data_IF_599615518988
#
_entry.id   IF_599615518988
#
_cell.length_a   1.000
_cell.length_b   1.000
_cell.length_c   1.000
_cell.angle_alpha   90.00
_cell.angle_beta   90.00
_cell.angle_gamma   90.00
#
_symmetry.space_group_name_H-M   'P 1'
#
loop_
_entity.id
_entity.type
_entity.pdbx_description
1 polymer ?
#
# COMPACT_ATOMS: atom_id res chain seq x y z
N UNK A 1 9.66 2.86 -12.18
CA UNK A 1 9.32 3.26 -10.52
C UNK A 1 10.39 2.46 -10.08
N UNK A 2 10.54 1.06 -10.31
CA UNK A 2 11.24 0.55 -8.93
C UNK A 2 13.23 0.79 -9.57
N UNK A 3 12.72 1.26 -10.95
CA UNK A 3 14.28 1.66 -11.57
C UNK A 3 14.62 2.90 -10.96
N UNK A 4 14.15 3.33 -10.22
CA UNK A 4 14.97 4.78 -9.50
C UNK A 4 14.99 4.53 -8.18
N UNK A 5 14.97 3.62 -7.62
CA UNK A 5 15.73 2.48 -6.60
C UNK A 5 16.95 1.98 -7.04
N UNK A 6 17.36 1.32 -8.27
CA UNK A 6 17.74 0.45 -8.59
C UNK A 6 17.28 -1.25 -8.33
N UNK A 7 16.31 -1.03 -7.81
CA UNK A 7 15.88 -2.40 -7.59
C UNK A 7 14.43 -3.30 -8.86
N UNK A 8 14.50 -4.49 -8.49
CA UNK A 8 13.44 -5.17 -9.09
C UNK A 8 12.13 -5.67 -7.81
N UNK A 9 10.98 -6.15 -8.47
CA UNK A 9 10.27 -6.56 -7.83
C UNK A 9 10.67 -8.28 -6.81
N UNK A 10 11.81 -8.86 -7.13
CA UNK A 10 12.46 -9.98 -6.60
C UNK A 10 13.30 -9.56 -5.69
N UNK A 11 14.24 -7.88 -5.65
CA UNK A 11 14.66 -7.66 -4.42
C UNK A 11 14.43 -6.17 -4.05
N UNK A 12 13.07 -5.91 -3.92
CA UNK A 12 12.60 -4.62 -4.08
C UNK A 12 13.31 -4.20 -2.55
N UNK A 13 13.13 -4.90 -1.33
CA UNK A 13 13.65 -4.28 -0.37
C UNK A 13 15.05 -3.68 0.13
N UNK A 14 16.17 -4.66 -1.03
CA UNK A 14 17.86 -3.72 -0.95
C UNK A 14 17.30 -2.45 -1.09
N UNK A 15 16.40 -1.56 -1.04
CA UNK A 15 15.94 0.01 -1.17
C UNK A 15 15.78 0.84 -0.20
N UNK A 16 15.52 -0.37 0.98
CA UNK A 16 15.22 0.16 2.25
C UNK A 16 16.55 0.21 2.70
N UNK A 17 17.69 0.35 2.40
CA UNK A 17 19.11 0.85 2.92
C UNK A 17 19.55 2.21 2.57
N UNK A 18 18.89 2.84 1.44
CA UNK A 18 18.69 4.23 1.12
C UNK A 18 17.23 4.93 1.31
N UNK A 19 16.24 3.87 1.38
CA UNK A 19 15.12 4.41 1.57
C UNK A 19 14.06 3.70 2.48
N UNK A 20 14.72 3.97 4.11
CA UNK A 20 14.16 2.92 4.93
C UNK A 20 12.44 2.89 5.09
N UNK A 21 11.81 4.00 4.76
CA UNK A 21 10.35 4.47 4.63
C UNK A 21 9.85 3.67 3.56
N UNK A 22 10.92 3.55 2.37
CA UNK A 22 9.77 2.30 1.66
C UNK A 22 9.25 0.72 1.79
N UNK A 23 9.71 0.97 2.97
CA UNK A 23 9.23 -0.45 3.75
C UNK A 23 7.54 -0.56 3.61
N UNK A 24 6.95 0.46 3.65
CA UNK A 24 5.23 0.16 3.49
C UNK A 24 5.14 0.15 2.25
N UNK A 25 6.13 -0.01 0.87
CA UNK A 25 5.43 0.32 -0.01
C UNK A 25 4.68 -1.28 -0.82
N UNK A 26 3.64 -1.20 -1.48
CA UNK A 26 2.97 -2.04 -1.97
C UNK A 26 3.07 -2.48 -3.36
N UNK A 27 2.91 -3.82 -3.97
CA UNK A 27 2.74 -3.97 -5.26
C UNK A 27 1.85 -3.42 -6.35
N UNK A 28 2.00 -2.82 -7.36
CA UNK A 28 1.08 -2.64 -8.52
C UNK A 28 -0.49 -3.55 -8.62
N UNK A 29 -0.22 -4.66 -8.28
CA UNK A 29 -1.30 -6.05 -8.01
C UNK A 29 -2.43 -5.59 -7.26
N UNK A 30 -1.86 -5.20 -6.24
CA UNK A 30 -2.79 -5.36 -4.92
C UNK A 30 -3.53 -4.27 -5.19
N UNK A 31 -3.10 -2.59 -5.80
CA UNK A 31 -3.82 -1.65 -5.94
C UNK A 31 -4.95 -1.97 -7.28
N UNK A 32 -4.01 -2.85 -8.13
CA UNK A 32 -4.93 -3.28 -9.09
C UNK A 32 -6.06 -4.23 -8.94
N UNK A 33 -6.27 -5.17 -7.51
CA UNK A 33 -7.09 -6.20 -7.05
C UNK A 33 -7.74 -5.14 -6.14
N UNK A 34 -7.30 -4.02 -5.88
CA UNK A 34 -8.74 -3.34 -5.20
C UNK A 34 -9.42 -2.20 -6.20
N UNK A 35 -9.24 -1.79 -7.38
CA UNK A 35 -9.68 -1.40 -8.80
C UNK A 35 -10.45 -2.26 -9.17
N UNK A 36 -10.20 -3.72 -9.09
CA UNK A 36 -10.86 -4.49 -9.53
C UNK A 36 -12.44 -5.14 -8.78
N UNK A 37 -12.08 -4.88 -7.83
CA UNK A 37 -13.14 -5.00 -6.61
C UNK A 37 -13.90 -3.60 -6.41
N UNK A 38 -13.32 -2.32 -6.56
CA UNK A 38 -14.38 -1.67 -6.96
C UNK A 38 -15.27 -1.59 -8.04
N UNK A 39 -14.69 -1.78 -8.95
CA UNK A 39 -15.51 -2.08 -10.39
C UNK A 39 -16.64 -3.06 -10.20
N UNK A 40 -16.65 -4.25 -9.53
CA UNK A 40 -17.60 -5.19 -9.55
C UNK A 40 -18.30 -5.09 -8.73
N UNK A 41 -18.54 -4.01 -7.80
CA UNK A 41 -18.86 -3.84 -6.82
C UNK A 41 -20.33 -3.21 -6.85
N UNK A 42 -21.50 -4.37 -6.98
CA UNK A 42 -22.76 -3.81 -7.13
C UNK A 42 -23.65 -2.54 -6.49
N UNK A 43 -22.80 -2.16 -5.42
CA UNK A 43 -23.32 -0.82 -4.57
C UNK A 43 -22.26 0.45 -4.61
N UNK A 44 -21.11 0.16 -6.05
CA UNK A 44 -19.90 0.97 -6.09
C UNK A 44 -20.16 2.50 -5.83
N UNK A 45 -21.85 2.89 -6.25
CA UNK A 45 -22.28 4.08 -5.94
C UNK A 45 -21.98 4.64 -4.13
N UNK A 46 -21.58 4.07 -3.30
CA UNK A 46 -21.22 4.75 -2.51
C UNK A 46 -20.04 5.56 -2.51
N UNK A 47 -19.43 5.11 -3.15
CA UNK A 47 -17.57 5.80 -3.43
C UNK A 47 -18.00 7.04 -4.49
N UNK A 48 -18.74 7.32 -4.72
CA UNK A 48 -19.12 8.35 -6.05
C UNK A 48 -18.79 9.81 -5.43
N UNK A 49 -17.76 10.57 -5.99
CA UNK A 49 -17.62 12.01 -5.35
C UNK A 49 -16.87 11.80 -4.14
N UNK A 50 -15.89 10.54 -3.81
CA UNK A 50 -15.06 10.22 -2.58
C UNK A 50 -13.32 10.15 -3.60
N UNK A 51 -12.23 10.89 -2.56
CA UNK A 51 -10.97 10.11 -3.04
C UNK A 51 -10.97 8.91 -2.16
N UNK A 52 -10.25 7.76 -2.48
CA UNK A 52 -9.99 6.91 -1.77
C UNK A 52 -8.40 5.92 -1.95
N UNK A 53 -8.01 5.37 -0.57
CA UNK A 53 -6.76 4.87 -0.90
C UNK A 53 -6.96 3.40 -0.71
N UNK A 54 -5.67 2.68 -1.31
CA UNK A 54 -5.66 0.94 -1.97
C UNK A 54 -5.77 0.99 -0.57
N UNK A 55 -5.29 0.74 0.57
CA UNK A 55 -5.66 0.75 2.12
C UNK A 55 -7.13 0.24 2.74
N UNK A 56 -7.91 1.72 2.29
CA UNK A 56 -9.31 1.39 2.55
C UNK A 56 -10.01 0.52 1.60
N UNK A 57 -9.61 0.34 0.36
CA UNK A 57 -10.31 -0.35 -0.65
C UNK A 57 -9.95 -1.69 0.06
N UNK A 58 -8.64 -2.60 0.47
CA UNK A 58 -8.55 -3.66 0.89
C UNK A 58 -9.13 -3.78 1.88
N UNK A 59 -9.26 -3.13 2.84
CA UNK A 59 -10.16 -3.02 4.33
C UNK A 59 -11.39 -3.68 3.85
N UNK A 60 -12.01 -2.78 3.02
CA UNK A 60 -13.68 -2.96 3.18
C UNK A 60 -13.86 -4.27 2.22
N UNK A 61 -12.55 -5.02 0.88
CA UNK A 61 -13.00 -5.85 -0.16
C UNK A 61 -12.38 -7.20 0.25
N UNK A 62 -12.01 -6.83 1.71
CA UNK A 62 -11.06 -8.10 1.85
C UNK A 62 -10.00 -8.70 1.25
N UNK A 63 -9.25 -7.55 0.66
CA UNK A 63 -7.64 -7.63 -0.26
C UNK A 63 -6.63 -8.08 0.24
N UNK A 64 -5.31 -8.56 -0.08
CA UNK A 64 -4.14 -8.95 0.31
C UNK A 64 -3.49 -8.77 -0.85
N UNK A 65 -2.39 -7.86 -0.47
CA UNK A 65 -1.02 -8.24 -1.28
C UNK A 65 -0.45 -9.73 -1.77
N UNK A 66 0.50 -9.82 -2.68
CA UNK A 66 0.87 -10.56 -2.69
C UNK A 66 1.62 -11.52 -1.69
N UNK A 67 2.43 -10.70 -0.91
CA UNK A 67 2.99 -11.22 0.41
C UNK A 67 2.13 -11.56 1.59
N UNK A 68 0.53 -11.26 1.59
CA UNK A 68 -0.66 -11.60 2.29
C UNK A 68 -1.07 -10.30 3.31
N UNK A 69 0.11 -9.41 2.93
CA UNK A 69 -0.06 -8.02 3.95
C UNK A 69 -1.57 -7.45 3.44
N UNK A 70 -1.51 -6.39 4.11
CA UNK A 70 -2.59 -5.06 3.99
C UNK A 70 -2.10 -3.61 4.82
N UNK A 71 -0.98 -3.59 3.98
CA UNK A 71 -0.50 -1.83 3.86
C UNK A 71 -1.65 -0.91 4.36
N UNK A 72 -0.97 -0.23 5.31
CA UNK A 72 -1.95 1.36 5.72
C UNK A 72 -1.18 2.00 5.36
N UNK A 73 -1.13 2.37 4.54
CA UNK A 73 0.39 3.45 3.97
C UNK A 73 0.18 4.88 4.23
N UNK A 74 -1.21 5.58 4.37
CA UNK A 74 -1.32 6.97 5.06
C UNK A 74 -1.33 6.82 6.69
N UNK A 75 -1.81 5.57 7.42
CA UNK A 75 -1.54 5.96 8.78
C UNK A 75 0.29 5.51 8.82
N UNK A 76 0.30 4.90 8.37
CA UNK A 76 2.17 4.42 8.39
C UNK A 76 2.79 6.51 8.13
N UNK A 77 2.60 6.49 7.03
CA UNK A 77 3.02 8.20 6.94
C UNK A 77 2.78 9.26 8.07
N UNK A 78 1.88 9.83 8.62
CA UNK A 78 1.65 10.25 9.25
C UNK A 78 1.69 9.69 10.81
N UNK A 79 2.16 8.42 10.93
CA UNK A 79 2.48 8.10 12.65
C UNK A 79 3.67 7.91 12.88
N UNK A 80 4.73 7.18 11.69
CA UNK A 80 6.18 6.93 11.89
C UNK A 80 6.42 8.05 11.50
N UNK A 81 6.27 7.93 9.63
CA UNK A 81 7.53 9.10 8.88
C UNK A 81 7.43 10.31 9.16
N UNK A 82 6.14 10.88 9.00
CA UNK A 82 6.29 12.59 9.42
C UNK A 82 6.37 12.74 10.94
N UNK A 83 6.23 11.48 11.61
CA UNK A 83 6.76 11.79 13.22
C UNK A 83 8.21 11.52 13.31
N UNK A 84 9.15 11.39 12.29
CA UNK A 84 10.27 11.27 12.76
C UNK A 84 10.70 9.74 13.18
N UNK A 85 10.01 8.67 13.04
CA UNK A 85 10.27 7.45 14.21
C UNK A 85 11.09 6.96 13.10
N UNK A 86 11.57 5.79 13.87
CA UNK A 86 12.22 4.78 12.63
C UNK A 86 11.14 3.91 11.51
N UNK A 87 11.54 3.68 10.54
CA UNK A 87 11.10 2.92 10.11
C UNK A 87 10.41 1.04 10.25
N UNK A 88 9.48 1.54 11.10
CA UNK A 88 8.68 0.08 11.55
C UNK A 88 7.20 0.27 10.88
N UNK A 89 7.32 -0.78 10.18
CA UNK A 89 6.17 -1.39 9.42
C UNK A 89 5.00 -1.97 10.10
N UNK A 90 5.16 -2.74 11.77
CA UNK A 90 4.99 -3.49 12.47
C UNK A 90 3.32 -2.85 12.33
N UNK A 91 2.20 -3.65 12.11
CA UNK A 91 0.66 -3.21 12.57
C UNK A 91 0.32 -2.19 11.23
N UNK A 92 1.25 -1.90 10.54
CA UNK A 92 0.94 -1.13 9.54
C UNK A 92 0.85 -1.82 8.25
N UNK A 93 0.95 -3.42 8.17
CA UNK A 93 1.12 -4.81 7.04
C UNK A 93 0.46 -5.73 7.60
#
# INVERSE_FOLDING_TARGET
MLEEYGVTEANWKDALVREPHFIISETPRFIGRGIAALANDSQSARWSGQSTSSGELANEYGITDLDGSRPDAWRYIVEVQDAGKPADAKGYR
#
